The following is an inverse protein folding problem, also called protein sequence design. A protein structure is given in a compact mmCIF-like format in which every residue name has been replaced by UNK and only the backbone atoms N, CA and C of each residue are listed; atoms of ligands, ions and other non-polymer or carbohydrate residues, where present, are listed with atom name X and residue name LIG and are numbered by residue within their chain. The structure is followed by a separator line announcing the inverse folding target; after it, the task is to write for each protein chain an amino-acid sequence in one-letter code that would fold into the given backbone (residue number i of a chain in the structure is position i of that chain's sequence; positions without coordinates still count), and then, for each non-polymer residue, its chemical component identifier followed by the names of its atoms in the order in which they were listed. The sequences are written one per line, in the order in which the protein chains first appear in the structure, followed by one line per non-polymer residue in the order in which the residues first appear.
data_IF_617959694666
#
_entry.id   IF_617959694666
#
_cell.length_a   1.000
_cell.length_b   1.000
_cell.length_c   1.000
_cell.angle_alpha   90.00
_cell.angle_beta   90.00
_cell.angle_gamma   90.00
#
_symmetry.space_group_name_H-M   'P 1'
#
loop_
_entity.id
_entity.type
_entity.pdbx_description
1 polymer ?
#
# COMPACT_ATOMS: atom_id res chain seq x y z
N UNK A 1 11.42 16.55 7.09
CA UNK A 1 11.04 16.87 8.96
C UNK A 1 10.07 16.13 9.34
N UNK A 2 10.21 15.47 10.19
CA UNK A 2 10.02 14.39 10.80
C UNK A 2 8.35 14.93 11.29
N UNK A 3 7.47 13.71 11.63
CA UNK A 3 6.40 14.61 11.88
C UNK A 3 6.20 14.52 13.70
N UNK A 4 5.94 15.42 13.52
CA UNK A 4 5.74 15.76 15.24
C UNK A 4 4.79 14.58 15.66
N UNK A 5 5.01 14.42 17.15
CA UNK A 5 3.95 13.28 17.77
C UNK A 5 2.85 13.55 17.91
N UNK A 6 2.35 14.69 18.07
CA UNK A 6 0.61 15.41 17.48
C UNK A 6 -0.09 15.41 16.18
N UNK A 7 0.73 15.28 15.30
CA UNK A 7 0.63 15.13 13.42
C UNK A 7 0.53 13.31 13.75
N UNK A 8 1.52 12.72 14.41
CA UNK A 8 1.28 11.11 14.26
C UNK A 8 -0.16 11.15 14.44
N UNK A 9 -0.40 11.62 16.00
CA UNK A 9 -1.73 10.93 16.23
C UNK A 9 -2.68 11.44 15.51
N UNK A 10 -3.00 12.64 15.03
CA UNK A 10 -3.66 13.08 14.48
C UNK A 10 -3.97 12.36 12.90
N UNK A 11 -2.97 12.02 12.12
CA UNK A 11 -2.71 10.73 11.07
C UNK A 11 -3.25 9.49 11.51
N UNK A 12 -3.03 9.18 12.59
CA UNK A 12 -3.45 7.71 13.55
C UNK A 12 -4.58 7.49 13.45
N UNK A 13 -5.74 9.15 14.37
CA UNK A 13 -7.25 9.05 14.10
C UNK A 13 -7.65 9.05 12.70
N UNK A 14 -7.05 9.79 11.83
CA UNK A 14 -7.49 9.81 10.43
C UNK A 14 -7.83 8.33 9.86
N UNK A 15 -6.11 7.81 9.73
CA UNK A 15 -6.50 6.40 9.13
C UNK A 15 -7.25 5.94 9.96
N UNK A 16 -7.44 5.72 10.86
CA UNK A 16 -8.47 4.20 11.84
C UNK A 16 -10.05 4.87 11.34
N UNK A 17 -10.29 5.84 11.11
CA UNK A 17 -11.62 6.25 10.67
C UNK A 17 -11.71 6.29 9.04
N UNK A 18 -10.41 6.33 8.37
CA UNK A 18 -11.16 6.45 6.98
C UNK A 18 -10.07 5.07 6.18
N UNK A 19 -9.40 4.38 7.08
CA UNK A 19 -8.74 3.57 6.31
C UNK A 19 -9.55 1.89 6.89
N UNK A 20 -9.55 0.74 5.77
CA UNK A 20 -10.17 -0.40 6.50
C UNK A 20 -8.35 -1.15 5.40
N UNK A 21 -8.40 -2.64 6.30
CA UNK A 21 -7.08 -3.68 6.14
C UNK A 21 -7.55 -3.91 5.01
N UNK A 22 -7.44 -4.61 3.71
CA UNK A 22 -7.81 -5.54 3.22
C UNK A 22 -6.87 -6.72 3.46
N UNK A 23 -6.81 -7.52 4.23
CA UNK A 23 -6.01 -8.92 4.40
C UNK A 23 -6.50 -9.92 3.72
N UNK A 24 -5.46 -10.54 3.07
CA UNK A 24 -5.88 -11.74 2.13
C UNK A 24 -4.70 -13.21 2.39
N UNK A 25 -4.89 -14.09 3.16
CA UNK A 25 -4.44 -15.23 3.66
C UNK A 25 -4.56 -16.07 2.53
N UNK A 26 -2.99 -16.17 1.90
CA UNK A 26 -2.70 -17.14 0.78
C UNK A 26 -1.38 -18.05 0.99
N UNK A 27 -1.55 -19.09 0.44
CA UNK A 27 -0.20 -20.14 0.53
C UNK A 27 1.05 -18.90 0.27
N UNK A 28 2.07 -19.69 1.35
CA UNK A 28 3.42 -19.48 1.05
C UNK A 28 4.01 -18.89 -0.23
N UNK A 29 4.16 -20.06 -1.18
CA UNK A 29 4.23 -19.88 -2.38
C UNK A 29 3.58 -18.90 -3.13
N UNK A 30 2.46 -18.80 -3.52
CA UNK A 30 1.58 -17.83 -3.63
C UNK A 30 2.24 -16.30 -3.03
N UNK A 31 2.65 -16.33 -1.64
CA UNK A 31 3.20 -15.13 -1.42
C UNK A 31 4.62 -15.05 -1.94
N UNK A 32 4.77 -15.53 -2.33
CA UNK A 32 6.47 -15.43 -2.87
C UNK A 32 6.49 -14.89 -4.05
N UNK A 33 5.91 -15.85 -4.88
CA UNK A 33 5.40 -15.30 -6.26
C UNK A 33 4.90 -13.91 -6.99
N UNK A 34 4.13 -13.76 -5.72
CA UNK A 34 3.58 -12.32 -5.70
C UNK A 34 4.45 -11.45 -5.37
N UNK A 35 5.22 -11.43 -4.43
CA UNK A 35 6.36 -10.79 -4.09
C UNK A 35 7.50 -10.62 -5.08
N UNK A 36 7.84 -11.48 -5.78
CA UNK A 36 8.71 -11.49 -7.12
C UNK A 36 7.67 -10.68 -8.15
N UNK A 37 6.67 -10.90 -8.23
CA UNK A 37 5.81 -10.29 -9.16
C UNK A 37 5.58 -8.52 -8.98
N UNK A 38 5.56 -8.37 -8.01
CA UNK A 38 6.01 -6.82 -7.43
C UNK A 38 7.32 -6.57 -7.54
N UNK A 39 8.38 -7.14 -7.09
CA UNK A 39 9.62 -6.62 -7.48
C UNK A 39 9.94 -6.19 -9.07
N UNK A 40 9.52 -7.60 -9.73
CA UNK A 40 9.81 -6.97 -11.06
C UNK A 40 9.09 -5.72 -11.49
N UNK A 41 7.81 -5.22 -10.65
CA UNK A 41 7.57 -4.15 -11.21
C UNK A 41 7.99 -2.80 -10.49
N UNK A 42 9.13 -3.20 -10.06
CA UNK A 42 9.88 -1.88 -8.91
C UNK A 42 8.91 -1.67 -7.41
N UNK A 43 7.44 -2.33 -7.55
CA UNK A 43 6.66 -1.86 -6.53
C UNK A 43 6.62 -2.99 -5.28
N UNK A 44 6.05 -2.15 -4.48
CA UNK A 44 5.56 -3.27 -2.88
C UNK A 44 4.57 -4.37 -3.37
N UNK A 45 4.83 -5.10 -2.43
CA UNK A 45 3.07 -5.99 -2.73
C UNK A 45 1.68 -5.57 -2.58
N UNK A 46 2.19 -4.46 -0.83
CA UNK A 46 0.95 -3.94 -0.90
C UNK A 46 0.34 -2.54 -2.14
N UNK A 47 1.30 -2.07 -2.94
CA UNK A 47 1.46 -1.23 -4.10
C UNK A 47 0.64 -1.67 -5.00
N UNK A 48 0.88 -2.92 -5.05
CA UNK A 48 0.37 -3.88 -6.02
C UNK A 48 -1.20 -4.00 -5.95
N UNK A 49 -1.37 -4.54 -4.71
CA UNK A 49 -2.83 -4.99 -4.05
C UNK A 49 -3.35 -3.86 -4.47
N UNK A 50 -3.05 -2.77 -3.61
CA UNK A 50 -3.95 -1.28 -3.56
C UNK A 50 -4.31 -0.96 -5.03
N UNK A 51 -3.55 -1.22 -6.19
CA UNK A 51 -3.74 -0.76 -7.56
C UNK A 51 -4.62 -2.01 -8.10
N UNK A 52 -4.48 -3.37 -7.82
CA UNK A 52 -5.82 -4.19 -8.15
C UNK A 52 -7.11 -3.73 -7.66
N UNK A 53 -7.16 -3.69 -6.11
CA UNK A 53 -8.29 -3.60 -5.32
C UNK A 53 -9.15 -2.32 -6.07
N UNK A 54 -8.18 -1.20 -6.65
CA UNK A 54 -8.67 -0.08 -7.10
C UNK A 54 -9.01 -0.20 -8.49
N UNK A 55 -8.49 -0.97 -9.29
CA UNK A 55 -8.71 -1.14 -10.70
C UNK A 55 -10.23 -2.10 -10.65
N UNK A 56 -9.93 -2.86 -9.90
CA UNK A 56 -11.33 -3.94 -9.32
C UNK A 56 -12.91 -3.09 -9.01
N UNK A 57 -12.39 -2.08 -7.94
CA UNK A 57 -13.77 -1.27 -7.67
C UNK A 57 -13.92 0.20 -8.93
N UNK A 58 -12.96 -0.09 -9.91
CA UNK A 58 -13.63 1.37 -10.93
C UNK A 58 -12.77 3.01 -10.41
N UNK A 59 -12.03 2.81 -9.48
CA UNK A 59 -11.39 3.79 -8.71
C UNK A 59 -10.29 4.35 -9.35
N UNK A 60 -9.93 4.01 -10.71
CA UNK A 60 -8.67 4.28 -11.56
C UNK A 60 -8.81 5.60 -11.86
N UNK A 61 -8.90 6.50 -10.74
CA UNK A 61 -8.04 7.98 -11.30
C UNK A 61 -6.96 7.86 -11.00
N UNK A 62 -6.03 7.57 -11.94
CA UNK A 62 -4.85 8.27 -11.77
C UNK A 62 -3.78 8.32 -11.12
N UNK A 63 -3.58 7.28 -10.00
CA UNK A 63 -2.62 7.61 -9.31
C UNK A 63 -1.07 7.75 -9.51
N UNK A 64 -0.90 8.95 -10.47
CA UNK A 64 0.84 9.20 -10.70
C UNK A 64 1.03 10.01 -9.37
N UNK A 65 1.77 9.37 -8.25
CA UNK A 65 2.60 10.10 -7.47
C UNK A 65 2.94 8.97 -6.61
N UNK A 66 4.45 9.59 -6.45
CA UNK A 66 5.60 9.01 -5.86
C UNK A 66 5.85 7.70 -5.41
N UNK A 67 7.11 6.94 -6.13
CA UNK A 67 8.11 6.93 -5.85
C UNK A 67 8.75 7.27 -4.12
N UNK A 68 8.27 7.41 -2.77
CA UNK A 68 9.07 7.89 -1.88
C UNK A 68 10.24 6.21 -1.28
N UNK A 69 11.32 6.39 -1.69
CA UNK A 69 11.89 5.62 -0.79
C UNK A 69 11.52 5.27 0.33
N UNK A 70 11.96 4.26 1.03
CA UNK A 70 12.39 4.25 2.06
C UNK A 70 13.22 2.97 2.38
N UNK A 71 14.48 3.24 1.65
CA UNK A 71 15.97 2.65 2.75
C UNK A 71 16.10 3.64 3.72
N UNK A 72 15.91 2.28 4.69
CA UNK A 72 16.56 2.81 6.02
C UNK A 72 16.94 1.41 6.45
#
# INVERSE_FOLDING_TARGET
MAPTEAQKRASNKYNLKNMATLGCKVRREEAEAFKEYAKRQGKTSNTVLKKYVYECIGKDETMERDNTEDKA
#
